data_IF_558394156352
#
_entry.id   IF_558394156352
#
_cell.length_a   1.000
_cell.length_b   1.000
_cell.length_c   1.000
_cell.angle_alpha   90.00
_cell.angle_beta   90.00
_cell.angle_gamma   90.00
#
_symmetry.space_group_name_H-M   'P 1'
#
loop_
_entity.id
_entity.type
_entity.pdbx_description
1 polymer ?
#
# COMPACT_ATOMS: atom_id res chain seq x y z
N UNK A 1 -50.60 3.79 -46.11
CA UNK A 1 -50.22 3.86 -44.76
C UNK A 1 -50.22 3.05 -44.11
N UNK A 2 -49.23 2.55 -43.41
CA UNK A 2 -48.88 1.57 -42.57
C UNK A 2 -47.87 0.92 -41.97
N UNK A 3 -47.10 1.75 -41.50
CA UNK A 3 -45.42 1.65 -40.43
C UNK A 3 -46.33 0.37 -39.72
N UNK A 4 -44.58 -0.92 -39.96
CA UNK A 4 -45.08 -1.95 -38.66
C UNK A 4 -43.41 -1.17 -38.08
N UNK A 5 -43.88 -1.44 -36.43
CA UNK A 5 -42.99 -1.09 -35.76
C UNK A 5 -41.59 -2.16 -35.72
N UNK A 6 -40.54 -1.64 -36.15
CA UNK A 6 -39.13 -2.23 -35.72
C UNK A 6 -39.12 -2.39 -33.91
N UNK A 7 -39.28 -3.92 -33.61
CA UNK A 7 -39.08 -4.17 -32.28
C UNK A 7 -37.50 -4.36 -32.30
N UNK A 8 -36.88 -3.35 -31.96
CA UNK A 8 -35.34 -3.52 -31.20
C UNK A 8 -35.42 -4.32 -30.57
N UNK A 9 -34.75 -5.54 -29.99
CA UNK A 9 -34.98 -6.01 -28.73
C UNK A 9 -33.58 -5.93 -28.04
N UNK A 10 -33.38 -4.73 -27.47
CA UNK A 10 -31.92 -4.37 -26.73
C UNK A 10 -31.87 -5.27 -25.05
N UNK A 11 -30.84 -6.29 -25.64
CA UNK A 11 -30.63 -7.21 -24.43
C UNK A 11 -29.50 -6.47 -23.69
N UNK A 12 -29.75 -6.04 -22.71
CA UNK A 12 -29.17 -5.91 -21.64
C UNK A 12 -28.39 -6.36 -21.17
N UNK A 13 -27.13 -7.10 -21.46
CA UNK A 13 -26.45 -8.29 -20.72
C UNK A 13 -25.78 -7.68 -20.06
N UNK A 14 -26.37 -6.91 -18.88
CA UNK A 14 -25.47 -6.95 -17.77
C UNK A 14 -24.84 -8.20 -17.39
N UNK A 15 -23.02 -7.69 -18.11
CA UNK A 15 -22.36 -8.58 -17.51
C UNK A 15 -22.26 -8.39 -16.06
N UNK A 16 -22.64 -9.43 -15.41
CA UNK A 16 -22.04 -8.65 -13.85
C UNK A 16 -20.53 -9.33 -14.13
N UNK A 17 -19.37 -8.44 -14.17
CA UNK A 17 -18.57 -8.91 -13.72
C UNK A 17 -17.92 -9.18 -12.58
N UNK A 18 -17.99 -10.78 -12.61
CA UNK A 18 -17.37 -11.36 -11.82
C UNK A 18 -16.05 -11.39 -11.60
N UNK A 19 -15.42 -10.40 -10.68
CA UNK A 19 -13.86 -9.99 -10.87
C UNK A 19 -13.70 -11.33 -10.09
N UNK A 20 -12.61 -12.26 -10.42
CA UNK A 20 -12.02 -13.66 -9.86
C UNK A 20 -11.39 -13.11 -8.82
N UNK A 21 -11.76 -13.43 -7.10
CA UNK A 21 -11.10 -13.16 -6.24
C UNK A 21 -9.48 -13.11 -5.93
N UNK A 22 -9.71 -11.89 -6.31
CA UNK A 22 -7.33 -11.89 -6.01
C UNK A 22 -7.31 -11.65 -4.35
N UNK A 23 -5.78 -11.59 -4.83
CA UNK A 23 -4.94 -11.57 -3.49
C UNK A 23 -4.02 -9.67 -3.04
N UNK A 24 -4.47 -9.22 -2.02
CA UNK A 24 -3.86 -8.25 -1.98
C UNK A 24 -2.79 -8.45 -0.98
N UNK A 25 -1.44 -8.33 -1.28
CA UNK A 25 0.02 -8.71 -0.05
C UNK A 25 0.32 -7.43 0.03
N UNK A 26 0.68 -7.42 1.27
CA UNK A 26 0.80 -5.83 1.90
C UNK A 26 2.48 -6.42 2.87
N UNK A 27 3.20 -6.07 2.18
CA UNK A 27 4.72 -6.20 2.38
C UNK A 27 5.38 -4.47 2.92
N UNK A 28 5.13 -4.71 4.24
CA UNK A 28 5.44 -3.30 5.00
C UNK A 28 6.37 -3.76 6.15
N UNK A 29 6.29 -2.67 7.08
CA UNK A 29 6.91 -2.67 8.79
C UNK A 29 6.10 -2.36 10.24
N UNK A 30 6.75 -2.04 10.80
CA UNK A 30 5.83 -2.17 12.04
C UNK A 30 4.38 -0.88 12.01
N UNK A 31 4.53 -0.41 10.81
CA UNK A 31 3.08 0.69 10.98
C UNK A 31 1.54 -0.66 10.04
N UNK A 32 2.40 -1.38 9.26
CA UNK A 32 1.05 -2.34 8.77
C UNK A 32 1.02 -3.73 9.86
N UNK A 33 2.19 -4.16 10.14
CA UNK A 33 1.94 -4.59 11.63
C UNK A 33 1.37 -4.57 12.78
N UNK A 34 0.68 -3.56 12.82
CA UNK A 34 0.44 -3.11 13.97
C UNK A 34 0.63 -3.09 15.15
N UNK A 35 1.96 -2.43 15.33
CA UNK A 35 2.73 -2.67 16.43
C UNK A 35 1.78 -1.94 17.56
N UNK A 36 2.44 -2.82 18.43
CA UNK A 36 1.90 -2.43 19.89
C UNK A 36 0.19 -2.12 19.86
N UNK A 37 -0.60 -2.82 18.92
CA UNK A 37 -2.44 -2.30 18.88
C UNK A 37 -2.38 -3.90 18.94
N UNK A 38 -4.14 -3.90 19.34
CA UNK A 38 -4.80 -5.11 19.01
C UNK A 38 -4.65 -4.99 17.48
N UNK A 39 -4.09 -5.90 16.50
CA UNK A 39 -3.79 -6.48 15.36
C UNK A 39 -5.00 -6.27 14.61
N UNK A 40 -6.28 -6.62 15.26
CA UNK A 40 -7.98 -6.08 14.64
C UNK A 40 -8.15 -4.53 14.27
N UNK A 41 -7.68 -4.10 14.67
CA UNK A 41 -7.71 -2.33 15.27
C UNK A 41 -6.92 -2.20 13.95
N UNK A 42 -5.52 -2.73 13.20
CA UNK A 42 -4.95 -1.70 12.36
C UNK A 42 -5.46 -1.76 11.33
N UNK A 43 -4.82 -0.66 10.61
CA UNK A 43 -5.13 -0.28 9.41
C UNK A 43 -5.66 -1.80 7.98
N UNK A 44 -4.91 -2.18 8.44
CA UNK A 44 -4.39 -3.81 7.25
C UNK A 44 -6.06 -4.36 7.40
N UNK A 45 -6.12 -4.76 8.84
CA UNK A 45 -7.84 -5.82 9.34
C UNK A 45 -8.73 -4.30 8.85
N UNK A 46 -8.86 -3.39 9.17
CA UNK A 46 -10.38 -2.08 8.54
C UNK A 46 -10.14 -2.71 6.85
N UNK A 47 -8.87 -2.64 6.60
CA UNK A 47 -9.23 -3.00 4.91
C UNK A 47 -9.69 -4.16 4.53
N UNK A 48 -9.35 -5.32 5.06
CA UNK A 48 -9.84 -6.44 5.03
C UNK A 48 -11.74 -6.02 5.45
N UNK A 49 -11.96 -5.79 6.71
CA UNK A 49 -13.00 -5.97 6.57
C UNK A 49 -13.89 -4.38 5.69
N UNK A 50 -13.25 -3.65 5.14
CA UNK A 50 -14.13 -2.99 4.19
C UNK A 50 -14.11 -3.29 2.72
N UNK A 51 -13.06 -4.18 2.62
CA UNK A 51 -13.15 -4.94 1.03
C UNK A 51 -14.15 -5.75 1.38
N UNK A 52 -14.99 -6.70 1.99
CA UNK A 52 -15.98 -7.25 2.76
C UNK A 52 -17.21 -6.55 2.40
N UNK A 53 -17.48 -5.43 3.24
CA UNK A 53 -18.52 -4.73 2.74
C UNK A 53 -19.08 -4.11 1.66
N UNK A 54 -18.00 -3.32 0.69
CA UNK A 54 -17.91 -2.71 -0.42
C UNK A 54 -17.83 -3.91 -1.58
N UNK A 55 -18.34 -5.64 -0.95
CA UNK A 55 -18.45 -6.41 -1.95
C UNK A 55 -16.79 -7.37 -2.84
N UNK A 56 -15.85 -6.46 -2.55
CA UNK A 56 -14.86 -7.24 -2.98
C UNK A 56 -13.98 -8.42 -2.28
N UNK A 57 -14.34 -9.92 -3.26
CA UNK A 57 -13.65 -10.91 -2.93
C UNK A 57 -12.04 -10.87 -2.41
N UNK A 58 -11.71 -10.29 -2.65
CA UNK A 58 -9.98 -10.24 -2.41
C UNK A 58 -9.94 -10.57 -1.18
N UNK A 59 -8.44 -11.15 -1.01
CA UNK A 59 -7.87 -11.65 0.30
C UNK A 59 -6.84 -10.65 0.28
N UNK A 60 -6.88 -10.15 1.88
CA UNK A 60 -5.56 -9.61 2.44
C UNK A 60 -4.24 -10.70 2.55
N UNK A 61 -3.31 -10.33 2.48
CA UNK A 61 -2.05 -10.99 3.16
C UNK A 61 -1.58 -10.02 4.34
N UNK A 62 -1.16 -9.99 5.12
CA UNK A 62 -0.28 -9.10 5.56
C UNK A 62 0.99 -9.68 5.66
N UNK A 63 1.66 -9.28 4.99
CA UNK A 63 3.31 -10.04 5.01
C UNK A 63 4.31 -8.96 6.37
N UNK A 64 3.75 -8.11 7.09
CA UNK A 64 4.30 -7.11 7.52
C UNK A 64 5.01 -7.22 9.10
N UNK A 65 6.18 -6.75 8.32
CA UNK A 65 7.24 -7.41 9.57
C UNK A 65 7.93 -6.25 10.54
N UNK A 66 7.50 -5.94 11.93
CA UNK A 66 7.94 -5.11 12.53
C UNK A 66 9.97 -4.88 12.58
N UNK A 67 10.28 -3.60 12.33
CA UNK A 67 11.29 -3.21 12.01
C UNK A 67 12.03 -3.63 11.24
N UNK A 68 11.35 -3.99 9.74
CA UNK A 68 12.20 -4.47 8.72
C UNK A 68 12.52 -3.18 7.96
N UNK A 69 13.69 -3.07 7.17
CA UNK A 69 13.98 -2.36 6.03
C UNK A 69 13.40 -2.45 4.91
N UNK A 70 14.08 -1.78 3.82
CA UNK A 70 13.86 -2.14 2.22
C UNK A 70 14.91 -3.37 2.05
N UNK A 71 15.93 -3.25 2.43
CA UNK A 71 16.30 -4.68 2.64
C UNK A 71 16.09 -5.96 2.84
N UNK A 72 15.37 -5.89 4.12
CA UNK A 72 14.59 -6.94 4.80
C UNK A 72 13.76 -7.60 3.52
N UNK A 73 12.63 -6.57 3.79
CA UNK A 73 11.53 -6.49 2.88
C UNK A 73 12.32 -6.97 1.35
N UNK A 74 12.82 -6.70 0.85
CA UNK A 74 13.65 -7.42 -0.59
C UNK A 74 14.11 -8.59 -0.75
N UNK A 75 14.57 -9.04 0.55
CA UNK A 75 14.97 -10.68 0.54
C UNK A 75 14.14 -11.66 0.94
N UNK A 76 12.91 -11.36 1.27
CA UNK A 76 11.87 -11.98 1.61
C UNK A 76 10.61 -12.26 0.72
N UNK A 77 10.88 -11.06 -0.21
CA UNK A 77 9.69 -11.08 -1.39
C UNK A 77 9.57 -12.36 -2.17
N UNK A 78 10.38 -12.42 -3.07
CA UNK A 78 10.72 -13.84 -3.93
C UNK A 78 9.53 -14.79 -3.32
N UNK A 79 9.94 -15.27 -2.15
CA UNK A 79 8.92 -16.61 -1.78
C UNK A 79 7.52 -16.13 -1.47
N UNK A 80 7.46 -14.94 -1.10
CA UNK A 80 5.94 -14.51 -0.34
C UNK A 80 5.13 -14.63 -2.35
N UNK A 81 5.91 -13.68 -3.11
CA UNK A 81 5.11 -13.74 -4.64
C UNK A 81 5.32 -14.95 -5.00
N UNK A 82 6.03 -16.40 -5.02
CA UNK A 82 5.67 -17.45 -5.27
C UNK A 82 4.80 -18.22 -4.46
N UNK A 83 4.49 -18.16 -3.03
CA UNK A 83 3.66 -18.31 -2.14
C UNK A 83 1.59 -17.77 -2.62
N UNK A 84 1.73 -16.88 -2.77
CA UNK A 84 0.74 -15.98 -2.48
C UNK A 84 0.21 -15.71 -3.79
N UNK A 85 1.31 -15.44 -4.93
CA UNK A 85 0.40 -14.88 -6.57
C UNK A 85 -0.15 -13.94 -6.35
N UNK A 86 0.04 -12.84 -5.92
CA UNK A 86 -1.01 -11.73 -5.39
C UNK A 86 -1.14 -10.96 -7.32
N UNK A 87 -2.31 -10.59 -7.41
CA UNK A 87 -2.53 -9.09 -8.04
C UNK A 87 -2.36 -7.82 -7.79
N UNK A 88 -2.08 -7.56 -6.40
CA UNK A 88 -1.59 -6.28 -6.11
C UNK A 88 -0.69 -6.41 -5.03
N UNK A 89 0.11 -5.73 -4.83
CA UNK A 89 1.56 -5.96 -4.01
C UNK A 89 1.42 -4.69 -3.53
N UNK A 90 1.11 -4.00 -2.14
CA UNK A 90 1.00 -2.63 -1.26
C UNK A 90 2.46 -2.78 -0.86
N UNK A 91 3.38 -1.84 -1.34
CA UNK A 91 4.99 -1.73 -0.89
C UNK A 91 4.39 -0.12 0.35
N UNK A 92 4.84 -0.81 1.74
CA UNK A 92 4.75 -0.03 3.01
C UNK A 92 6.34 -0.11 3.51
N UNK A 93 7.49 0.33 3.28
CA UNK A 93 9.21 0.10 3.75
C UNK A 93 9.33 1.19 3.26
N UNK A 94 10.83 1.64 4.34
CA UNK A 94 11.62 2.59 4.12
C UNK A 94 11.78 3.39 5.34
N UNK A 95 10.88 3.31 6.41
CA UNK A 95 10.77 4.12 7.57
C UNK A 95 12.01 3.86 8.75
N UNK A 96 12.26 2.42 8.85
CA UNK A 96 13.22 2.08 9.19
C UNK A 96 14.73 2.67 8.41
N UNK A 97 14.68 2.20 7.09
CA UNK A 97 16.19 2.92 6.72
C UNK A 97 16.46 4.37 7.12
N UNK A 98 15.00 4.94 7.38
CA UNK A 98 15.60 6.16 7.30
C UNK A 98 15.66 7.10 8.34
N UNK A 99 15.02 6.29 9.10
CA UNK A 99 15.64 6.50 11.00
C UNK A 99 16.33 6.21 11.41
N UNK A 100 17.51 4.93 10.64
CA UNK A 100 18.62 4.77 11.09
C UNK A 100 19.52 5.51 10.13
N UNK A 101 19.44 6.38 9.83
CA UNK A 101 20.13 7.69 8.23
C UNK A 101 21.06 7.00 7.24
N UNK A 102 20.37 5.38 6.75
CA UNK A 102 20.84 4.70 5.37
C UNK A 102 20.71 5.44 4.61
N UNK A 103 21.50 5.11 3.11
CA UNK A 103 21.62 5.96 2.20
C UNK A 103 20.16 5.74 1.06
N UNK A 104 19.94 7.48 1.18
CA UNK A 104 17.95 6.93 0.21
C UNK A 104 18.48 6.24 -1.19
N UNK A 105 19.38 6.52 -1.95
CA UNK A 105 19.88 5.45 -2.75
C UNK A 105 19.98 3.75 -2.57
N UNK A 106 19.92 3.68 -1.80
CA UNK A 106 19.86 2.11 -1.47
C UNK A 106 18.48 1.50 -1.28
N UNK A 107 18.07 2.63 -0.03
CA UNK A 107 16.77 2.64 -0.70
C UNK A 107 15.24 2.13 -1.76
N UNK A 108 15.72 3.27 -3.03
CA UNK A 108 15.63 3.75 -4.12
C UNK A 108 15.90 2.02 -4.54
N UNK A 109 17.46 1.27 -4.58
CA UNK A 109 17.54 0.78 -5.40
C UNK A 109 16.45 -0.79 -4.91
N UNK A 110 16.24 -0.76 -3.61
CA UNK A 110 15.75 -1.86 -2.90
C UNK A 110 13.89 -2.21 -3.58
N UNK A 111 13.57 -0.75 -3.15
CA UNK A 111 12.09 -0.64 -3.98
C UNK A 111 11.75 -0.76 -5.25
N UNK A 112 12.86 -0.17 -5.94
CA UNK A 112 12.97 -0.20 -7.67
C UNK A 112 13.32 -1.63 -7.71
N UNK A 113 14.08 -2.45 -7.19
CA UNK A 113 14.29 -4.08 -7.28
C UNK A 113 12.79 -4.85 -7.31
N UNK A 114 11.99 -4.56 -5.72
CA UNK A 114 10.82 -5.06 -5.43
C UNK A 114 9.57 -4.61 -6.33
N UNK A 115 9.26 -3.45 -6.88
CA UNK A 115 8.47 -3.02 -7.79
C UNK A 115 8.69 -3.48 -8.73
N UNK A 116 9.82 -4.10 -9.44
CA UNK A 116 10.15 -4.99 -10.59
C UNK A 116 9.63 -6.64 -10.79
N UNK A 117 9.99 -7.10 -9.65
CA UNK A 117 9.51 -8.37 -9.14
C UNK A 117 8.20 -8.57 -9.09
N UNK A 118 7.41 -7.77 -8.47
CA UNK A 118 6.59 -8.05 -8.58
C UNK A 118 5.39 -7.81 -9.48
N UNK A 119 6.03 -6.99 -10.65
CA UNK A 119 5.25 -6.72 -12.10
C UNK A 119 5.60 -7.70 -12.28
N UNK A 120 6.82 -8.18 -12.81
CA UNK A 120 7.44 -8.94 -13.42
C UNK A 120 6.39 -10.67 -13.11
N UNK A 121 5.72 -11.02 -11.57
CA UNK A 121 4.94 -11.39 -11.41
C UNK A 121 3.99 -11.72 -11.53
N UNK A 122 3.54 -10.54 -12.60
CA UNK A 122 1.79 -10.20 -12.97
C UNK A 122 1.49 -9.13 -12.16
N UNK A 123 1.60 -9.03 -10.93
CA UNK A 123 0.89 -7.78 -10.18
C UNK A 123 1.17 -6.18 -10.35
N UNK A 124 -0.07 -5.64 -9.91
CA UNK A 124 0.34 -4.30 -9.55
C UNK A 124 0.69 -4.35 -8.55
N UNK A 125 1.12 -2.70 -8.40
CA UNK A 125 1.69 -2.17 -7.17
C UNK A 125 1.31 -1.01 -7.17
N UNK A 126 1.26 -0.96 -5.58
CA UNK A 126 0.95 0.71 -4.72
C UNK A 126 2.16 0.79 -4.18
N UNK A 127 2.66 2.20 -3.66
CA UNK A 127 3.76 2.24 -3.14
C UNK A 127 3.09 3.17 -2.44
N UNK A 128 3.58 3.00 -1.08
CA UNK A 128 2.95 4.03 0.01
C UNK A 128 4.02 4.71 0.38
N UNK A 129 4.52 6.19 0.75
CA UNK A 129 5.28 6.82 0.28
C UNK A 129 5.80 7.32 1.80
N UNK A 130 6.59 7.39 2.86
CA UNK A 130 7.51 7.96 4.03
C UNK A 130 7.71 9.51 3.99
N UNK A 131 7.77 10.22 5.15
CA UNK A 131 8.55 11.43 5.25
C UNK A 131 9.68 11.09 6.56
N UNK A 132 10.25 11.92 6.87
CA UNK A 132 11.10 11.69 7.82
C UNK A 132 11.11 12.82 8.99
N UNK A 133 11.08 12.46 9.86
CA UNK A 133 10.98 14.01 11.10
C UNK A 133 12.19 15.30 10.83
N UNK A 134 11.80 16.30 10.89
CA UNK A 134 12.84 17.49 10.47
C UNK A 134 14.02 17.47 11.05
N UNK A 135 14.70 17.03 11.89
CA UNK A 135 15.67 16.70 12.95
C UNK A 135 16.95 15.97 12.52
N UNK A 136 16.84 14.99 11.13
CA UNK A 136 17.61 14.33 10.22
C UNK A 136 17.98 15.13 8.96
N UNK A 137 17.96 16.50 9.08
CA UNK A 137 18.10 17.37 8.41
C UNK A 137 17.96 17.39 6.76
N UNK A 138 17.07 18.45 6.33
CA UNK A 138 16.90 19.36 4.98
C UNK A 138 17.09 18.37 3.87
N UNK A 139 17.78 18.40 3.67
CA UNK A 139 18.99 17.59 2.55
C UNK A 139 18.61 15.72 2.49
N UNK A 140 18.80 15.37 3.58
CA UNK A 140 18.23 13.88 3.70
C UNK A 140 16.94 14.08 3.80
N UNK A 141 15.86 14.42 4.49
CA UNK A 141 14.64 14.37 4.22
C UNK A 141 13.91 14.55 2.88
N UNK A 142 14.57 15.27 2.72
CA UNK A 142 14.07 15.91 0.94
C UNK A 142 14.84 14.29 0.05
N UNK A 143 16.07 13.99 0.00
CA UNK A 143 16.28 12.99 -0.91
C UNK A 143 15.59 11.82 -0.49
N UNK A 144 15.05 11.61 0.87
CA UNK A 144 14.46 10.49 1.31
C UNK A 144 12.66 10.18 0.76
N UNK A 145 11.99 11.68 0.99
CA UNK A 145 11.34 11.57 0.34
C UNK A 145 11.10 11.39 -1.46
N UNK A 146 11.94 12.05 -1.97
CA UNK A 146 11.59 12.09 -3.29
C UNK A 146 12.16 10.60 -4.11
N UNK A 147 12.41 9.71 -3.46
CA UNK A 147 12.83 8.38 -3.45
C UNK A 147 11.82 7.81 -4.31
N UNK A 148 10.13 7.73 -3.25
CA UNK A 148 8.91 7.24 -3.47
C UNK A 148 8.34 8.01 -4.79
N UNK A 149 8.43 9.41 -4.94
CA UNK A 149 7.99 9.86 -6.28
C UNK A 149 8.47 9.61 -7.40
N UNK A 150 9.74 9.79 -7.44
CA UNK A 150 10.75 8.89 -8.62
C UNK A 150 10.47 7.73 -8.97
N UNK A 151 10.69 6.55 -7.56
CA UNK A 151 10.01 5.46 -7.93
C UNK A 151 9.04 5.11 -8.98
N UNK A 152 8.06 6.34 -8.40
CA UNK A 152 6.33 6.17 -9.33
C UNK A 152 6.64 6.68 -10.62
N UNK A 153 6.89 7.29 -10.94
CA UNK A 153 7.35 8.15 -12.26
C UNK A 153 7.89 7.19 -13.08
N UNK A 154 9.21 6.61 -12.51
CA UNK A 154 10.38 5.69 -13.07
C UNK A 154 9.48 4.30 -13.01
N UNK A 155 8.75 3.79 -12.80
CA UNK A 155 8.05 2.61 -13.08
C UNK A 155 6.57 2.30 -13.25
N UNK A 156 6.30 3.70 -13.17
CA UNK A 156 4.82 4.02 -13.95
C UNK A 156 3.66 3.36 -12.90
N UNK A 157 3.59 3.22 -12.01
CA UNK A 157 3.33 2.70 -10.25
C UNK A 157 2.31 3.73 -10.03
N UNK A 158 1.25 3.80 -9.47
CA UNK A 158 0.16 4.42 -7.91
C UNK A 158 1.05 4.13 -7.28
N UNK A 159 1.33 5.89 -6.33
CA UNK A 159 1.48 6.46 -5.21
C UNK A 159 0.81 7.16 -4.21
N UNK A 160 0.70 6.42 -2.64
CA UNK A 160 0.57 7.74 -1.58
C UNK A 160 1.48 8.36 -1.48
N UNK A 161 1.71 9.51 -1.44
CA UNK A 161 2.70 10.32 -1.20
C UNK A 161 3.36 10.03 0.18
N UNK A 162 2.17 10.30 1.09
CA UNK A 162 2.52 10.34 2.34
C UNK A 162 1.30 9.75 2.70
N UNK A 163 1.56 8.42 3.51
CA UNK A 163 0.98 7.52 4.05
C UNK A 163 0.33 8.23 5.26
N UNK A 164 1.07 8.13 6.28
CA UNK A 164 0.88 9.28 7.23
C UNK A 164 0.09 10.52 7.76
N UNK A 165 0.10 10.99 6.07
CA UNK A 165 -0.54 12.34 5.81
C UNK A 165 -1.53 12.78 7.11
N UNK A 166 -1.64 14.06 7.71
CA UNK A 166 -2.47 14.28 8.57
C UNK A 166 -2.69 12.71 10.32
N UNK A 167 -1.46 12.35 10.18
CA UNK A 167 -1.13 11.64 11.31
C UNK A 167 0.21 11.51 12.19
N UNK A 168 1.55 11.30 10.81
CA UNK A 168 2.79 11.92 11.63
C UNK A 168 2.73 13.37 12.10
N UNK A 169 3.48 13.26 13.31
CA UNK A 169 3.53 15.00 13.93
C UNK A 169 2.70 14.88 14.70
N UNK A 170 1.10 14.61 14.79
CA UNK A 170 -0.06 14.76 15.59
C UNK A 170 0.02 13.84 17.00
N UNK A 171 0.81 14.67 18.10
CA UNK A 171 0.70 13.71 19.31
C UNK A 171 -0.25 12.73 19.56
N UNK A 172 -1.75 13.26 19.50
CA UNK A 172 -2.57 12.58 19.89
C UNK A 172 -3.27 11.16 18.72
N UNK A 173 -2.65 11.25 18.11
CA UNK A 173 -2.26 10.35 16.49
C UNK A 173 -1.10 8.85 17.08
N UNK A 174 -0.56 9.45 18.11
CA UNK A 174 1.16 8.72 17.81
C UNK A 174 0.64 7.68 19.20
N UNK A 175 1.52 7.33 18.87
CA UNK A 175 1.92 6.49 20.35
C UNK A 175 3.41 7.02 21.21
N UNK A 176 3.38 6.85 22.59
CA UNK A 176 4.64 7.39 23.29
C UNK A 176 5.73 7.91 22.31
N UNK A 177 6.28 6.60 21.78
CA UNK A 177 7.35 7.08 20.71
C UNK A 177 7.66 8.41 20.03
N UNK A 178 6.30 8.79 19.54
CA UNK A 178 6.03 9.42 18.36
C UNK A 178 6.45 8.97 16.92
N UNK A 179 6.36 7.38 16.62
CA UNK A 179 6.96 6.88 15.36
C UNK A 179 5.89 6.14 15.32
N UNK A 180 4.97 5.42 15.84
CA UNK A 180 4.39 4.44 15.49
C UNK A 180 2.94 5.19 15.70
N UNK A 181 1.85 5.05 15.03
CA UNK A 181 0.10 5.42 15.06
C UNK A 181 -0.10 5.07 16.18
N UNK A 182 -1.55 5.45 16.49
CA UNK A 182 -2.09 5.08 17.67
C UNK A 182 -3.51 4.44 17.08
N UNK A 183 -4.28 3.37 17.90
CA UNK A 183 -5.01 2.90 17.78
C UNK A 183 -6.49 3.69 16.75
N UNK A 184 -6.06 5.33 17.32
CA UNK A 184 -7.30 6.24 16.80
C UNK A 184 -6.54 7.08 15.32
N UNK A 185 -5.82 6.53 15.38
CA UNK A 185 -5.35 6.68 13.30
C UNK A 185 -5.78 6.06 12.57
N UNK A 186 -6.21 4.78 13.06
CA UNK A 186 -5.83 3.44 11.71
C UNK A 186 -6.61 3.69 10.55
N UNK A 187 -8.00 4.47 11.33
CA UNK A 187 -8.79 4.62 10.29
C UNK A 187 -8.51 5.54 9.17
N UNK A 188 -7.73 6.80 9.38
CA UNK A 188 -7.66 7.73 8.71
C UNK A 188 -5.82 7.00 8.28
N UNK A 189 -5.12 6.09 8.04
CA UNK A 189 -4.04 5.69 7.26
C UNK A 189 -5.13 4.58 6.67
N UNK A 190 -6.25 4.13 6.64
CA UNK A 190 -6.78 3.22 5.82
C UNK A 190 -7.78 4.30 4.51
N UNK A 191 -7.62 5.36 4.69
CA UNK A 191 -8.76 6.43 4.10
C UNK A 191 -7.44 7.42 3.61
N UNK A 192 -6.14 7.33 3.90
CA UNK A 192 -4.85 8.13 3.09
C UNK A 192 -4.77 6.86 1.70
N UNK A 193 -5.11 5.95 2.04
CA UNK A 193 -4.92 4.99 0.86
C UNK A 193 -5.80 4.31 0.20
N UNK A 194 -7.35 4.94 0.69
CA UNK A 194 -7.76 3.96 0.11
C UNK A 194 -8.38 4.49 -1.36
N UNK A 195 -7.82 5.80 -1.78
CA UNK A 195 -8.50 6.68 -3.02
C UNK A 195 -7.86 5.90 -4.16
N UNK A 196 -6.20 5.46 -3.91
CA UNK A 196 -5.42 4.80 -4.76
C UNK A 196 -5.28 3.59 -4.64
N UNK A 197 -5.80 2.92 -3.64
CA UNK A 197 -5.88 0.91 -3.92
C UNK A 197 -7.50 1.17 -4.59
N UNK A 198 -8.65 1.78 -4.23
CA UNK A 198 -9.67 1.00 -4.96
C UNK A 198 -9.79 0.88 -6.25
N UNK A 199 -9.41 1.88 -7.41
CA UNK A 199 -9.47 1.67 -8.40
C UNK A 199 -8.53 0.58 -8.85
N UNK A 200 -7.36 -0.23 -8.09
CA UNK A 200 -6.45 -1.29 -8.29
C UNK A 200 -7.02 -2.60 -8.29
N UNK A 201 -8.18 -2.85 -7.52
CA UNK A 201 -8.78 -3.95 -6.98
C UNK A 201 -10.24 -4.11 -8.48
#
# INVERSE_FOLDING_TARGET
MRVWFLSAGLALMCMAQNAAAGTVLIVGDSISAGFGLDTRLGWVSLLEQRLKREGFDDKVINASISGDTSAGGQARLPALLAEHKPELVILELGGNDGLRGLLPTQLQQNLASMIQQSQDAGAKVLLLGMQLPPNYGARYTKAFADVYSNLADEKNIPLVPFFLDGVGGHPDLMQADGIHPAAGAQDKLLENVWPTLKPLL
#
